data_IF_299378931351
#
_entry.id   IF_299378931351
#
_cell.length_a   1.000
_cell.length_b   1.000
_cell.length_c   1.000
_cell.angle_alpha   90.00
_cell.angle_beta   90.00
_cell.angle_gamma   90.00
#
_symmetry.space_group_name_H-M   'P 1'
#
loop_
_entity.id
_entity.type
_entity.pdbx_description
1 polymer ?
#
# COMPACT_ATOMS: atom_id res chain seq x y z
N UNK A 1 -24.95 24.84 -19.34
CA UNK A 1 -24.77 24.99 -17.80
C UNK A 1 -24.48 23.64 -17.15
N UNK A 2 -23.46 24.33 -16.62
CA UNK A 2 -22.62 23.27 -15.56
C UNK A 2 -23.48 22.58 -14.21
N UNK A 3 -23.62 21.17 -14.33
CA UNK A 3 -24.70 21.38 -12.86
C UNK A 3 -23.62 20.44 -12.04
N UNK A 4 -23.72 20.58 -10.47
CA UNK A 4 -23.19 20.53 -9.72
C UNK A 4 -22.90 18.69 -9.29
N UNK A 5 -22.31 18.19 -8.66
CA UNK A 5 -22.05 16.57 -8.52
C UNK A 5 -23.19 16.38 -7.64
N UNK A 6 -23.98 14.98 -7.81
CA UNK A 6 -25.08 14.84 -6.74
C UNK A 6 -24.98 14.17 -5.75
N UNK A 7 -23.63 13.85 -5.48
CA UNK A 7 -23.35 13.28 -3.80
C UNK A 7 -23.59 14.09 -3.17
N UNK A 8 -24.27 14.45 -1.80
CA UNK A 8 -24.54 15.41 -0.86
C UNK A 8 -23.10 16.21 -0.26
N UNK A 9 -23.17 17.50 -0.11
CA UNK A 9 -21.95 18.16 0.47
C UNK A 9 -20.57 18.72 -0.68
N UNK A 10 -21.04 17.71 -1.85
CA UNK A 10 -20.25 17.71 -2.89
C UNK A 10 -19.85 18.87 -3.79
N UNK A 11 -19.03 20.21 -3.23
CA UNK A 11 -18.59 21.24 -3.57
C UNK A 11 -18.65 21.51 -5.22
N UNK A 12 -18.28 20.69 -6.17
CA UNK A 12 -17.49 20.40 -7.36
C UNK A 12 -18.88 19.99 -8.56
N UNK A 13 -18.46 20.42 -9.71
CA UNK A 13 -19.01 20.17 -10.99
C UNK A 13 -18.92 19.16 -11.23
N UNK A 14 -20.27 18.40 -11.84
CA UNK A 14 -20.43 17.51 -12.13
C UNK A 14 -20.08 17.20 -13.75
N UNK A 15 -18.97 16.27 -14.28
CA UNK A 15 -18.48 15.98 -15.75
C UNK A 15 -20.19 16.53 -16.66
N UNK A 16 -19.66 16.78 -18.14
CA UNK A 16 -20.51 17.09 -18.81
C UNK A 16 -21.36 15.67 -19.31
N UNK A 17 -22.47 15.30 -19.66
CA UNK A 17 -23.19 14.18 -19.39
C UNK A 17 -22.87 12.93 -18.31
N UNK A 18 -22.76 13.30 -17.01
CA UNK A 18 -22.41 12.40 -16.20
C UNK A 18 -23.38 13.24 -14.34
N UNK A 19 -23.58 12.58 -13.77
CA UNK A 19 -23.76 13.30 -12.22
C UNK A 19 -23.37 13.33 -12.02
N UNK A 20 -22.03 12.68 -11.46
CA UNK A 20 -21.27 12.93 -10.81
C UNK A 20 -19.87 13.54 -11.21
N UNK A 21 -18.97 13.74 -10.18
CA UNK A 21 -17.74 14.73 -10.68
C UNK A 21 -16.72 13.17 -10.77
N UNK A 22 -15.56 14.17 -11.31
CA UNK A 22 -14.39 13.45 -11.47
C UNK A 22 -13.58 12.25 -10.55
N UNK A 23 -13.86 13.04 -8.96
CA UNK A 23 -13.28 12.34 -8.21
C UNK A 23 -14.39 11.38 -7.47
N UNK A 24 -15.50 11.65 -7.47
CA UNK A 24 -16.47 10.14 -6.74
C UNK A 24 -16.51 9.01 -8.08
N UNK A 25 -16.47 9.58 -9.33
CA UNK A 25 -16.42 8.43 -10.07
C UNK A 25 -14.86 7.47 -9.98
N UNK A 26 -14.02 8.68 -9.93
CA UNK A 26 -12.79 7.45 -9.64
C UNK A 26 -13.17 6.68 -8.44
N UNK A 27 -13.23 7.35 -7.50
CA UNK A 27 -13.68 6.76 -6.25
C UNK A 27 -14.64 5.37 -6.36
N UNK A 28 -15.62 5.50 -7.40
CA UNK A 28 -16.66 4.50 -7.50
C UNK A 28 -16.15 3.47 -8.23
N UNK A 29 -14.85 3.72 -9.02
CA UNK A 29 -14.38 3.18 -10.28
C UNK A 29 -13.25 1.84 -9.27
N UNK A 30 -12.72 2.60 -8.26
CA UNK A 30 -11.63 1.86 -7.24
C UNK A 30 -12.29 0.90 -6.56
N UNK A 31 -13.58 1.15 -5.93
CA UNK A 31 -14.46 0.31 -5.15
C UNK A 31 -15.31 -0.94 -5.98
N UNK A 32 -14.88 -0.51 -7.29
CA UNK A 32 -15.13 -1.55 -8.02
C UNK A 32 -14.36 -2.66 -8.43
N UNK A 33 -13.35 -2.14 -8.43
CA UNK A 33 -12.11 -2.98 -8.96
C UNK A 33 -11.91 -4.22 -7.77
N UNK A 34 -11.66 -5.35 -8.24
CA UNK A 34 -11.30 -6.41 -7.68
C UNK A 34 -9.92 -6.21 -7.12
N UNK A 35 -10.04 -6.10 -5.73
CA UNK A 35 -8.95 -6.12 -4.65
C UNK A 35 -8.66 -7.74 -5.02
N UNK A 36 -7.47 -7.70 -5.96
CA UNK A 36 -6.64 -9.02 -5.50
C UNK A 36 -5.79 -9.24 -4.50
N UNK A 37 -5.73 -10.31 -4.28
CA UNK A 37 -5.45 -10.63 -2.33
C UNK A 37 -4.30 -10.45 -2.81
N UNK A 38 -3.27 -10.23 -1.50
CA UNK A 38 -1.81 -10.01 -1.81
C UNK A 38 -1.20 -11.50 -1.81
N UNK A 39 -0.38 -11.20 -2.41
CA UNK A 39 0.72 -12.31 -3.23
C UNK A 39 0.72 -13.44 -1.53
N UNK A 40 0.31 -14.68 -1.69
CA UNK A 40 0.96 -15.50 -0.52
C UNK A 40 2.39 -15.55 -0.32
N UNK A 41 3.36 -14.61 0.47
CA UNK A 41 4.58 -15.12 0.72
C UNK A 41 5.06 -15.67 1.22
N UNK A 42 5.93 -16.76 1.15
CA UNK A 42 6.61 -17.70 1.84
C UNK A 42 7.33 -17.29 2.98
N UNK A 43 6.89 -17.40 4.36
CA UNK A 43 7.61 -16.87 5.27
C UNK A 43 8.31 -17.61 6.48
N UNK A 44 8.90 -18.73 5.24
CA UNK A 44 10.27 -19.80 5.44
C UNK A 44 11.38 -18.77 4.70
N UNK A 45 11.01 -18.41 3.64
CA UNK A 45 12.03 -17.62 3.06
C UNK A 45 12.34 -16.62 3.78
N UNK A 46 11.31 -15.92 3.93
CA UNK A 46 11.33 -14.33 4.62
C UNK A 46 12.35 -14.52 5.99
N UNK A 47 11.96 -15.54 6.70
CA UNK A 47 13.03 -16.15 7.62
C UNK A 47 14.11 -16.25 7.41
N UNK A 48 14.50 -16.94 6.19
CA UNK A 48 15.44 -17.18 5.61
C UNK A 48 16.60 -15.96 5.61
N UNK A 49 15.90 -15.10 4.33
CA UNK A 49 16.54 -13.80 4.77
C UNK A 49 17.29 -12.96 5.82
N UNK A 50 16.01 -12.80 6.57
CA UNK A 50 16.29 -12.16 7.77
C UNK A 50 17.45 -12.92 8.63
N UNK A 51 17.17 -14.63 8.88
CA UNK A 51 18.15 -15.14 9.69
C UNK A 51 19.99 -15.00 9.22
N UNK A 52 19.64 -15.02 7.75
CA UNK A 52 21.11 -15.17 6.96
C UNK A 52 21.75 -13.64 6.91
N UNK A 53 21.05 -12.45 7.27
CA UNK A 53 21.31 -11.36 7.14
C UNK A 53 21.58 -10.68 5.60
N UNK A 54 20.81 -11.55 4.78
CA UNK A 54 20.84 -11.06 3.49
C UNK A 54 20.26 -9.69 3.33
N UNK A 55 20.37 -8.98 2.17
CA UNK A 55 19.92 -7.75 1.67
C UNK A 55 18.54 -8.20 1.11
N UNK A 56 17.84 -7.95 1.75
CA UNK A 56 16.54 -8.08 0.53
C UNK A 56 15.82 -7.37 -0.75
N UNK A 57 17.00 -6.90 -0.99
CA UNK A 57 16.73 -5.59 -2.41
C UNK A 57 16.29 -6.18 -3.29
N UNK A 58 16.75 -7.46 -4.16
CA UNK A 58 16.78 -8.44 -4.84
C UNK A 58 15.44 -8.83 -4.96
N UNK A 59 14.80 -8.87 -4.10
CA UNK A 59 13.59 -9.78 -3.50
C UNK A 59 12.18 -9.12 -3.90
N UNK A 60 10.89 -9.21 -4.67
CA UNK A 60 9.83 -9.02 -5.21
C UNK A 60 9.58 -8.07 -4.19
N UNK A 61 8.70 -6.67 -4.80
CA UNK A 61 8.44 -5.75 -3.56
C UNK A 61 7.35 -6.32 -2.60
N UNK A 62 6.22 -7.34 -3.15
CA UNK A 62 5.58 -8.08 -2.22
C UNK A 62 5.92 -8.51 -0.76
N UNK A 63 7.26 -8.99 -1.12
CA UNK A 63 7.95 -10.14 -0.10
C UNK A 63 8.73 -9.17 0.58
N UNK A 64 9.69 -7.79 -0.12
CA UNK A 64 10.28 -6.78 0.77
C UNK A 64 9.15 -6.14 1.73
N UNK A 65 7.58 -6.15 1.64
CA UNK A 65 6.63 -5.54 2.37
C UNK A 65 6.06 -6.74 3.16
N UNK A 66 6.71 -8.58 3.27
CA UNK A 66 6.21 -8.97 4.05
C UNK A 66 7.58 -9.14 5.00
N UNK A 67 8.56 -9.41 4.45
CA UNK A 67 9.90 -8.57 5.24
C UNK A 67 9.89 -7.57 6.12
N UNK A 68 9.30 -6.16 5.84
CA UNK A 68 9.20 -5.34 6.55
C UNK A 68 8.05 -5.45 7.70
N UNK A 69 7.21 -5.97 7.41
CA UNK A 69 5.81 -6.65 8.38
C UNK A 69 6.86 -7.25 9.64
N UNK A 70 7.23 -8.38 8.90
CA UNK A 70 7.58 -9.36 10.41
C UNK A 70 8.55 -8.73 10.84
N UNK A 71 9.76 -7.68 10.65
CA UNK A 71 10.87 -7.11 11.25
C UNK A 71 10.23 -6.15 12.35
N UNK A 72 8.85 -5.36 11.67
CA UNK A 72 8.24 -4.32 12.60
C UNK A 72 7.08 -5.18 13.31
N UNK A 73 6.74 -6.31 12.78
CA UNK A 73 6.28 -6.78 14.58
C UNK A 73 6.95 -7.31 15.63
N UNK A 74 8.47 -8.05 15.19
CA UNK A 74 9.65 -8.02 16.06
C UNK A 74 10.20 -6.79 16.80
N UNK A 75 9.58 -5.36 16.94
CA UNK A 75 9.86 -4.45 17.02
C UNK A 75 11.19 -4.02 16.49
N UNK A 76 11.64 -4.18 15.42
CA UNK A 76 12.98 -3.80 14.88
C UNK A 76 12.24 -2.13 14.32
N UNK A 77 13.39 -1.49 14.74
CA UNK A 77 13.91 0.03 14.12
C UNK A 77 13.64 0.01 12.90
N UNK A 78 12.75 1.05 12.34
CA UNK A 78 12.75 1.70 10.94
C UNK A 78 13.78 1.55 10.14
N UNK A 79 14.31 2.37 10.78
CA UNK A 79 16.16 2.50 10.27
C UNK A 79 16.72 1.43 9.67
N UNK A 80 16.75 0.47 10.62
CA UNK A 80 17.81 -1.07 10.77
C UNK A 80 16.78 -1.92 9.77
N UNK A 81 15.56 -1.61 9.48
CA UNK A 81 14.70 -2.79 8.87
C UNK A 81 15.11 -2.12 7.04
N UNK A 82 14.88 -0.63 6.96
CA UNK A 82 15.53 0.11 5.68
C UNK A 82 16.92 -0.15 5.00
N UNK A 83 18.05 -0.67 6.23
CA UNK A 83 19.09 -1.17 5.57
C UNK A 83 19.26 -2.66 5.36
N UNK A 84 18.68 -3.52 5.87
CA UNK A 84 18.41 -4.85 5.61
C UNK A 84 17.68 -4.92 4.14
N UNK A 85 16.72 -4.07 3.63
CA UNK A 85 15.90 -4.39 2.49
C UNK A 85 16.33 -3.40 1.89
N UNK A 86 17.42 -2.68 1.52
CA UNK A 86 17.73 -2.23 0.86
C UNK A 86 16.74 -0.84 0.48
N UNK A 87 16.31 -0.26 0.98
CA UNK A 87 14.71 1.09 1.02
C UNK A 87 15.08 2.11 1.49
N UNK A 88 14.59 2.69 1.16
CA UNK A 88 13.86 4.25 2.78
C UNK A 88 13.42 4.11 3.61
N UNK A 89 14.10 4.72 4.94
CA UNK A 89 13.38 5.16 5.97
C UNK A 89 11.78 4.88 5.84
N UNK A 90 11.39 6.51 4.88
CA UNK A 90 10.27 6.58 4.71
C UNK A 90 9.23 6.07 3.94
N UNK A 91 10.13 4.83 3.59
CA UNK A 91 9.11 3.49 2.49
C UNK A 91 8.92 2.87 3.60
N UNK A 92 9.32 2.33 4.50
CA UNK A 92 9.53 1.46 5.76
C UNK A 92 8.31 1.87 6.40
N UNK A 93 8.09 3.39 7.04
CA UNK A 93 7.19 4.01 7.48
C UNK A 93 5.60 4.15 6.66
N UNK A 94 5.59 4.25 5.54
CA UNK A 94 4.59 4.38 4.37
C UNK A 94 3.94 2.88 4.29
N UNK A 95 4.92 1.88 4.61
CA UNK A 95 4.46 0.50 4.19
C UNK A 95 3.68 -0.06 5.65
N UNK A 96 4.49 0.23 7.20
CA UNK A 96 3.81 0.02 8.52
C UNK A 96 2.43 0.93 8.20
N UNK A 97 1.99 2.09 7.61
CA UNK A 97 1.08 2.73 7.98
C UNK A 97 -0.06 1.96 6.64
N UNK A 98 0.13 1.55 5.64
CA UNK A 98 -0.05 0.83 5.00
C UNK A 98 -1.26 -0.22 5.04
N UNK A 99 -0.30 -1.19 5.89
CA UNK A 99 -0.49 -2.83 6.35
C UNK A 99 -1.34 -2.12 7.54
N UNK A 100 -1.73 -1.37 8.29
CA UNK A 100 -2.70 -1.51 9.63
C UNK A 100 -3.80 -0.84 9.48
N UNK A 101 -4.49 -1.12 7.83
CA UNK A 101 -6.11 -0.82 7.15
C UNK A 101 -6.28 -1.73 6.75
N UNK A 102 -5.85 -3.08 6.91
CA UNK A 102 -6.34 -4.37 6.30
C UNK A 102 -6.81 -5.16 7.33
#
# INVERSE_FOLDING_TARGET
MNRYCEIPACPNFARPGRHTCTSHQARQHRAQLPVEPAPEVDLEEVEFIVRSGLSAADLPRAEQQAVVAQLASRRTPASRIAELVGVSERTVHRWQTGNQAA
#
